data_IF_763569914011
#
_entry.id   IF_763569914011
#
_cell.length_a   1.000
_cell.length_b   1.000
_cell.length_c   1.000
_cell.angle_alpha   90.00
_cell.angle_beta   90.00
_cell.angle_gamma   90.00
#
_symmetry.space_group_name_H-M   'P 1'
#
loop_
_entity.id
_entity.type
_entity.pdbx_description
1 polymer ?
#
# COMPACT_ATOMS: atom_id res chain seq x y z
N UNK A 1 -5.25 -6.14 -4.12
CA UNK A 1 -5.41 -6.62 -2.69
C UNK A 1 -6.66 -5.59 -2.13
N UNK A 2 -8.13 -5.61 -2.07
CA UNK A 2 -9.07 -4.72 -1.45
C UNK A 2 -8.94 -4.56 0.26
N UNK A 3 -8.19 -3.63 1.29
CA UNK A 3 -8.64 -3.74 2.62
C UNK A 3 -9.31 -2.18 2.69
N UNK A 4 -10.72 -1.87 1.73
CA UNK A 4 -11.30 -0.81 1.65
C UNK A 4 -12.33 -0.91 3.17
N UNK A 5 -12.12 0.09 3.58
CA UNK A 5 -13.16 0.49 4.48
C UNK A 5 -12.99 -0.22 5.89
N UNK A 6 -11.63 -0.17 6.59
CA UNK A 6 -11.32 -1.13 7.47
C UNK A 6 -11.01 0.02 8.80
N UNK A 7 -10.59 -0.76 10.14
CA UNK A 7 -10.40 0.34 11.40
C UNK A 7 -8.83 -0.05 11.30
N UNK A 8 -7.95 0.07 10.23
CA UNK A 8 -6.74 -0.49 10.31
C UNK A 8 -6.09 0.79 10.49
N UNK A 9 -4.47 1.05 11.63
CA UNK A 9 -4.23 2.15 11.81
C UNK A 9 -2.56 1.39 11.92
N UNK A 10 -1.53 3.12 11.88
CA UNK A 10 -0.10 2.37 11.67
C UNK A 10 0.41 3.05 10.56
N UNK A 11 1.55 2.22 10.67
CA UNK A 11 2.13 2.82 9.12
C UNK A 11 2.75 0.98 8.02
N UNK A 12 2.41 1.59 6.60
CA UNK A 12 2.58 0.55 6.03
C UNK A 12 4.33 0.28 6.25
N UNK A 13 4.54 -0.86 5.82
CA UNK A 13 5.75 -1.60 6.63
C UNK A 13 6.96 -0.68 4.66
N UNK A 14 8.14 -0.35 5.28
CA UNK A 14 9.09 0.36 3.93
C UNK A 14 9.17 -0.75 2.85
N UNK A 15 9.29 -1.86 3.58
CA UNK A 15 9.41 -3.25 2.08
C UNK A 15 8.34 -3.75 1.42
N UNK A 16 6.94 -3.47 2.02
CA UNK A 16 6.08 -4.04 1.18
C UNK A 16 5.84 -3.97 -0.24
N UNK A 17 6.42 -2.82 -0.93
CA UNK A 17 6.74 -3.48 -2.65
C UNK A 17 7.49 -4.52 -2.96
N UNK A 18 8.86 -4.64 -1.85
CA UNK A 18 9.43 -5.93 -2.31
C UNK A 18 8.71 -7.20 -1.80
N UNK A 19 8.33 -7.30 -0.95
CA UNK A 19 7.12 -8.91 -0.94
C UNK A 19 6.19 -9.19 -1.82
N UNK A 20 5.46 -7.87 -2.08
CA UNK A 20 4.70 -8.20 -3.06
C UNK A 20 5.37 -7.53 -4.40
N UNK A 21 6.30 -8.13 -5.14
CA UNK A 21 6.56 -7.80 -6.49
C UNK A 21 6.04 -8.15 -7.55
N UNK A 22 4.65 -8.85 -7.65
CA UNK A 22 3.49 -8.34 -8.75
C UNK A 22 1.69 -7.55 -8.29
N UNK A 23 2.63 -7.23 -7.59
CA UNK A 23 1.05 -5.84 -6.87
C UNK A 23 0.71 -4.97 -7.78
N UNK A 24 -0.26 -5.31 -8.47
CA UNK A 24 -0.37 -4.17 -9.13
C UNK A 24 -2.10 -2.62 -9.68
N UNK A 25 -2.58 -3.50 -7.98
CA UNK A 25 -3.33 -2.81 -7.45
C UNK A 25 -3.68 -3.09 -5.53
N UNK A 26 -3.37 -2.18 -4.60
CA UNK A 26 -3.65 -2.14 -3.44
C UNK A 26 -4.70 -0.97 -3.26
N UNK A 27 -5.96 -1.24 -2.49
CA UNK A 27 -6.74 -0.23 -2.21
C UNK A 27 -6.62 -0.14 -0.50
N UNK A 28 -6.54 0.46 0.04
CA UNK A 28 -6.32 1.25 1.40
C UNK A 28 -6.97 2.32 1.82
N UNK A 29 -7.91 2.58 1.05
CA UNK A 29 -9.11 3.90 1.34
C UNK A 29 -9.89 3.71 2.40
N UNK A 30 -10.17 4.57 3.17
CA UNK A 30 -11.64 4.55 4.66
C UNK A 30 -10.46 3.17 5.57
N UNK A 31 -9.08 3.82 5.90
CA UNK A 31 -8.95 3.52 6.86
C UNK A 31 -7.63 4.61 7.88
N UNK A 32 -6.64 4.33 8.61
CA UNK A 32 -6.24 5.26 9.46
C UNK A 32 -4.64 5.29 9.43
N UNK A 33 -4.57 4.99 8.52
CA UNK A 33 -2.79 4.52 7.91
C UNK A 33 -2.18 6.33 8.16
N UNK A 34 -0.73 6.35 8.91
CA UNK A 34 -0.29 7.55 8.85
C UNK A 34 1.51 7.22 8.41
N UNK A 35 2.06 8.15 8.68
CA UNK A 35 3.48 8.01 8.27
C UNK A 35 4.11 7.65 7.01
N UNK A 36 5.48 7.87 6.20
CA UNK A 36 5.66 7.70 5.00
C UNK A 36 4.58 6.78 3.97
N UNK A 37 4.67 7.08 2.91
CA UNK A 37 4.42 6.11 1.66
C UNK A 37 5.64 4.82 2.09
N UNK A 38 5.52 3.47 1.47
CA UNK A 38 7.05 3.36 1.58
C UNK A 38 7.93 3.42 0.49
N UNK A 39 8.71 3.96 0.02
CA UNK A 39 9.80 3.47 -1.04
C UNK A 39 9.49 2.33 -2.29
N UNK A 40 9.29 1.31 -1.49
CA UNK A 40 9.39 -0.17 -2.15
C UNK A 40 8.14 -0.07 -3.46
N UNK A 41 7.01 0.98 -3.12
CA UNK A 41 6.51 0.78 -4.16
C UNK A 41 6.86 1.68 -5.21
N UNK A 42 7.44 2.32 -5.28
CA UNK A 42 8.00 2.99 -6.23
C UNK A 42 8.59 2.60 -7.20
N UNK A 43 9.40 1.01 -6.71
CA UNK A 43 10.19 0.34 -7.41
C UNK A 43 9.29 -0.82 -7.94
N UNK A 44 7.91 -1.08 -7.92
CA UNK A 44 6.99 -1.65 -8.05
C UNK A 44 6.58 -0.99 -9.36
N UNK A 45 7.11 -1.36 -10.73
CA UNK A 45 6.69 -0.59 -12.07
C UNK A 45 5.04 -0.85 -12.23
N UNK A 46 3.97 -1.60 -11.98
CA UNK A 46 2.61 -1.72 -11.90
C UNK A 46 2.24 -0.77 -11.05
N UNK A 47 2.17 0.03 -10.31
CA UNK A 47 1.50 0.46 -9.36
C UNK A 47 0.60 1.56 -9.81
N UNK A 48 -0.82 1.38 -10.20
CA UNK A 48 -1.14 2.23 -11.09
C UNK A 48 -2.95 3.04 -10.30
N UNK A 49 -2.75 2.66 -9.00
CA UNK A 49 -4.05 3.66 -8.09
C UNK A 49 -3.80 3.24 -7.18
N UNK A 50 -3.62 4.64 -5.99
CA UNK A 50 -4.05 4.34 -4.56
C UNK A 50 -5.57 5.01 -4.40
N UNK A 51 -5.92 4.26 -4.05
CA UNK A 51 -7.81 5.17 -3.70
C UNK A 51 -8.01 4.39 -2.23
#
# INVERSE_FOLDING_TARGET
MSFLSNQLTGHLPQDVGRCLPNLQQLYLGANNFDGPFPPSFSNATSFQTLT
#
